data_IF_013147188707
#
_entry.id   IF_013147188707
#
_cell.length_a   1.000
_cell.length_b   1.000
_cell.length_c   1.000
_cell.angle_alpha   90.00
_cell.angle_beta   90.00
_cell.angle_gamma   90.00
#
_symmetry.space_group_name_H-M   'P 1'
#
loop_
_entity.id
_entity.type
_entity.pdbx_description
1 polymer ?
#
# COMPACT_ATOMS: atom_id res chain seq x y z
N UNK A 1 -3.80 0.91 6.05
CA UNK A 1 -3.40 1.77 4.55
C UNK A 1 -3.81 0.99 3.45
N UNK A 2 -3.84 2.42 2.26
CA UNK A 2 -4.40 1.46 1.00
C UNK A 2 -2.69 1.41 0.17
N UNK A 3 -3.03 1.19 -1.13
CA UNK A 3 -2.04 0.81 -1.75
C UNK A 3 -1.33 2.18 -2.14
N UNK A 4 -2.06 3.72 -2.48
CA UNK A 4 -0.68 4.83 -2.31
C UNK A 4 -0.19 4.87 -1.61
N UNK A 5 -0.39 4.94 -0.61
CA UNK A 5 -0.40 5.47 0.75
C UNK A 5 1.16 4.35 1.19
N UNK A 6 1.38 3.14 0.64
CA UNK A 6 2.42 2.03 1.08
C UNK A 6 3.35 2.10 0.25
N UNK A 7 2.89 2.61 -1.31
CA UNK A 7 3.20 2.89 -2.03
C UNK A 7 4.42 4.16 -2.04
N UNK A 8 4.28 5.00 -1.56
CA UNK A 8 4.95 6.48 -0.99
C UNK A 8 5.15 6.29 0.00
N UNK A 9 5.26 5.74 0.85
CA UNK A 9 6.25 5.18 2.07
C UNK A 9 7.58 4.57 1.77
N UNK A 10 7.13 3.52 1.23
CA UNK A 10 8.25 2.56 0.24
C UNK A 10 9.45 3.47 -0.28
N UNK A 11 8.90 4.46 -1.24
CA UNK A 11 9.47 5.24 -2.61
C UNK A 11 10.26 6.17 -1.26
N UNK A 12 9.79 6.50 -0.02
CA UNK A 12 10.37 7.53 0.88
C UNK A 12 11.46 6.60 1.91
N UNK A 13 11.50 5.61 1.97
CA UNK A 13 12.18 4.10 3.00
C UNK A 13 13.64 3.74 1.77
N UNK A 14 13.57 4.12 0.42
CA UNK A 14 14.16 3.21 -0.03
C UNK A 14 13.61 1.79 -0.38
N UNK A 15 12.65 1.53 -0.30
CA UNK A 15 12.24 -0.02 -0.50
C UNK A 15 11.69 -0.46 -1.23
N UNK A 16 11.70 -1.81 -1.07
CA UNK A 16 10.72 -2.82 -2.51
C UNK A 16 9.28 -2.32 -2.32
N UNK A 17 9.15 -1.32 -3.94
CA UNK A 17 7.43 -1.14 -4.14
C UNK A 17 6.78 -2.36 -3.85
N UNK A 18 7.21 -3.09 -5.31
CA UNK A 18 6.64 -4.25 -5.35
C UNK A 18 6.21 -5.05 -3.61
N UNK A 19 7.62 -5.77 -3.19
CA UNK A 19 6.84 -6.27 -2.06
C UNK A 19 6.02 -5.07 -0.99
N UNK A 20 6.10 -3.75 -0.95
CA UNK A 20 5.16 -3.23 -0.03
C UNK A 20 3.29 -3.79 -0.82
N UNK A 21 3.53 -3.61 -1.76
CA UNK A 21 2.40 -3.95 -2.20
C UNK A 21 1.66 -5.21 -2.55
N UNK A 22 2.94 -6.01 -2.56
CA UNK A 22 2.74 -7.50 -2.34
C UNK A 22 2.46 -8.65 -0.97
N UNK A 23 2.47 -7.44 -0.18
CA UNK A 23 2.23 -8.24 0.95
C UNK A 23 0.85 -8.56 1.44
N UNK A 24 -0.26 -8.02 1.44
CA UNK A 24 -1.23 -8.59 1.54
C UNK A 24 -1.87 -9.65 0.74
N UNK A 25 -1.06 -10.34 -0.03
CA UNK A 25 -1.06 -11.46 -0.90
C UNK A 25 -0.24 -12.67 -0.49
N UNK A 26 0.81 -12.32 0.75
CA UNK A 26 1.75 -13.29 1.13
C UNK A 26 1.25 -13.99 2.54
N UNK A 27 1.29 -15.08 2.70
CA UNK A 27 0.88 -15.37 4.65
C UNK A 27 2.00 -15.96 4.55
N UNK A 28 2.23 -15.99 6.55
CA UNK A 28 3.26 -16.35 6.96
C UNK A 28 4.93 -15.66 6.90
N UNK A 29 6.00 -16.85 6.26
CA UNK A 29 7.23 -16.47 6.11
C UNK A 29 7.93 -15.91 4.86
N UNK A 30 7.55 -15.33 4.03
CA UNK A 30 7.97 -14.71 3.04
C UNK A 30 9.77 -15.46 2.29
N UNK A 31 10.39 -15.32 3.13
CA UNK A 31 11.83 -15.33 3.37
C UNK A 31 12.40 -16.22 2.00
N UNK A 32 11.85 -17.27 1.80
CA UNK A 32 12.37 -18.44 1.00
C UNK A 32 11.59 -17.91 -0.27
N UNK A 33 10.27 -17.53 -0.43
CA UNK A 33 9.72 -17.44 -1.87
C UNK A 33 10.38 -16.22 -2.70
N UNK A 34 11.15 -15.42 -2.32
CA UNK A 34 11.08 -14.22 -2.95
C UNK A 34 12.21 -13.40 -2.81
N UNK A 35 13.27 -12.14 -3.67
CA UNK A 35 14.18 -11.44 -3.54
C UNK A 35 14.18 -11.35 -1.78
N UNK A 36 15.39 -10.85 -1.31
CA UNK A 36 15.65 -10.50 0.03
C UNK A 36 14.77 -8.82 0.06
N UNK A 37 15.04 -7.69 -1.26
CA UNK A 37 14.72 -6.63 -1.00
C UNK A 37 13.15 -6.64 -1.11
N UNK A 38 12.51 -7.75 -1.73
CA UNK A 38 10.92 -7.73 -2.17
C UNK A 38 10.06 -8.34 -0.42
N UNK A 39 11.43 -9.35 0.09
CA UNK A 39 10.74 -9.42 1.88
C UNK A 39 11.10 -8.60 2.73
N UNK A 40 11.90 -7.91 2.45
CA UNK A 40 12.00 -6.82 3.10
C UNK A 40 10.78 -5.83 3.25
N UNK A 41 10.41 -5.67 1.86
CA UNK A 41 9.16 -4.48 1.62
C UNK A 41 8.22 -4.92 2.17
N UNK A 42 8.08 -6.50 2.17
CA UNK A 42 6.84 -7.19 2.65
C UNK A 42 6.99 -6.84 4.39
N UNK A 43 7.72 -7.15 4.85
CA UNK A 43 7.57 -6.72 6.66
C UNK A 43 7.37 -5.21 6.68
N UNK A 44 7.88 -4.67 5.98
CA UNK A 44 7.69 -2.81 6.21
C UNK A 44 6.27 -3.05 6.40
N UNK A 45 5.83 -3.17 5.14
CA UNK A 45 4.11 -3.19 4.95
C UNK A 45 3.55 -3.71 6.20
N UNK A 46 3.95 -5.18 6.91
CA UNK A 46 3.42 -5.18 7.96
C UNK A 46 3.79 -4.34 9.05
N UNK A 47 4.63 -3.75 9.41
CA UNK A 47 5.08 -3.44 10.25
C UNK A 47 4.80 -1.35 10.65
N UNK A 48 3.94 -1.21 9.06
CA UNK A 48 3.19 -0.07 8.82
C UNK A 48 2.16 -0.29 9.50
N UNK A 49 1.16 -0.99 8.73
CA UNK A 49 -0.09 -1.34 9.23
C UNK A 49 0.01 -1.41 11.03
N UNK A 50 0.72 -2.33 11.32
CA UNK A 50 0.49 -2.34 12.80
C UNK A 50 1.04 -1.07 13.81
N UNK A 51 2.21 -0.13 13.21
CA UNK A 51 2.03 0.79 13.80
C UNK A 51 0.87 1.67 13.65
N UNK A 52 0.42 2.01 11.90
CA UNK A 52 -1.17 2.86 12.17
C UNK A 52 -2.22 2.22 12.83
N UNK A 53 -2.32 1.22 12.86
CA UNK A 53 -3.94 1.21 14.01
C UNK A 53 -3.20 1.36 15.27
N UNK A 54 -2.52 1.72 15.61
CA UNK A 54 -2.28 2.01 17.05
C UNK A 54 -2.33 3.60 17.13
N UNK A 55 -2.14 4.62 15.91
CA UNK A 55 -2.40 5.81 16.18
C UNK A 55 -3.77 6.23 16.83
N UNK A 56 -3.64 7.21 17.69
CA UNK A 56 -4.40 8.01 18.22
C UNK A 56 -5.77 8.44 17.55
N UNK A 57 -4.96 9.30 16.43
CA UNK A 57 -6.03 9.57 15.24
C UNK A 57 -6.42 8.39 14.90
N UNK A 58 -6.09 7.21 14.23
CA UNK A 58 -7.00 6.37 13.46
C UNK A 58 -8.05 6.07 14.45
N UNK A 59 -7.80 5.48 15.61
CA UNK A 59 -8.57 5.20 16.48
C UNK A 59 -9.47 5.89 17.30
N UNK A 60 -9.72 6.99 16.94
CA UNK A 60 -10.53 8.12 17.23
C UNK A 60 -11.27 8.44 16.13
N UNK A 61 -10.81 8.00 14.77
CA UNK A 61 -11.98 8.16 13.58
C UNK A 61 -12.42 6.55 13.82
N UNK A 62 -12.26 6.05 14.04
CA UNK A 62 -12.83 4.66 13.76
C UNK A 62 -14.09 4.79 15.34
N UNK A 63 -13.76 5.47 15.93
CA UNK A 63 -15.15 5.69 16.75
C UNK A 63 -15.96 6.68 16.28
N UNK A 64 -15.44 7.16 15.30
CA UNK A 64 -16.52 8.10 14.47
C UNK A 64 -18.29 7.55 13.86
N UNK A 65 -17.69 6.40 13.51
CA UNK A 65 -18.61 5.26 12.69
C UNK A 65 -19.67 4.67 13.68
N UNK A 66 -20.95 4.60 13.38
CA UNK A 66 -21.96 3.98 14.26
C UNK A 66 -21.07 2.42 14.46
N UNK A 67 -21.89 2.17 15.76
CA UNK A 67 -21.76 0.73 16.13
C UNK A 67 -21.95 -0.47 14.99
N UNK A 68 -23.27 -0.45 13.89
CA UNK A 68 -23.19 -1.23 13.51
C UNK A 68 -22.38 -1.17 11.99
N UNK A 69 -21.97 -0.17 11.79
CA UNK A 69 -21.01 -0.05 11.10
C UNK A 69 -19.48 0.57 11.08
N UNK A 70 -19.26 0.25 12.36
CA UNK A 70 -17.47 0.30 12.46
C UNK A 70 -16.94 -1.02 12.57
N UNK A 71 -17.67 -1.92 11.86
CA UNK A 71 -17.20 -3.20 11.43
C UNK A 71 -16.30 -3.07 9.75
N UNK A 72 -16.74 -2.27 9.63
CA UNK A 72 -16.31 -1.48 8.14
C UNK A 72 -15.66 -0.19 8.24
N UNK A 73 -14.89 0.28 8.88
CA UNK A 73 -14.55 1.52 9.41
C UNK A 73 -13.19 1.32 8.95
N UNK A 74 -12.42 0.29 9.49
CA UNK A 74 -10.74 0.12 8.96
C UNK A 74 -10.70 -0.06 7.26
N UNK A 75 -11.44 -0.47 6.98
CA UNK A 75 -11.41 -0.36 5.55
C UNK A 75 -11.85 0.83 4.44
N UNK A 76 -12.81 1.55 4.97
CA UNK A 76 -13.48 3.11 4.30
C UNK A 76 -12.24 3.75 4.63
N UNK A 77 -11.37 3.67 5.96
CA UNK A 77 -10.53 4.49 6.65
C UNK A 77 -9.40 4.19 5.08
N UNK A 78 -9.22 3.56 4.83
CA UNK A 78 -7.85 2.83 3.90
C UNK A 78 -8.36 3.75 2.70
N UNK A 79 -9.70 3.71 2.43
CA UNK A 79 -9.89 4.41 1.15
C UNK A 79 -9.49 5.90 1.02
N UNK A 80 -10.20 6.41 2.06
CA UNK A 80 -9.90 7.49 2.24
C UNK A 80 -9.05 8.31 2.42
N UNK A 81 -7.77 7.29 3.12
CA UNK A 81 -6.74 7.89 3.28
C UNK A 81 -6.09 8.14 2.39
N UNK A 82 -5.93 6.74 1.17
CA UNK A 82 -5.35 7.35 -0.31
C UNK A 82 -5.84 8.37 -0.97
N UNK A 83 -7.29 8.17 -0.96
CA UNK A 83 -7.85 9.67 -1.29
C UNK A 83 -7.59 11.08 -1.40
N UNK A 84 -7.07 11.06 -0.04
CA UNK A 84 -6.75 12.42 1.15
C UNK A 84 -5.19 13.06 0.42
N UNK A 85 -4.30 11.64 0.27
CA UNK A 85 -3.06 11.63 -0.12
C UNK A 85 -2.67 12.03 -1.58
N UNK A 86 -3.30 11.23 -2.31
CA UNK A 86 -4.16 11.76 -3.60
C UNK A 86 -3.78 13.32 -3.96
N UNK A 87 -5.21 13.77 -3.18
CA UNK A 87 -5.46 15.16 -3.64
C UNK A 87 -4.35 16.00 -3.20
N UNK A 88 -3.56 15.53 -2.03
CA UNK A 88 -2.46 16.55 -1.61
C UNK A 88 -1.38 16.55 -2.01
N UNK A 89 -0.72 15.14 -2.68
CA UNK A 89 0.63 14.89 -3.01
C UNK A 89 1.69 15.97 -3.47
N UNK A 90 1.02 16.98 -4.40
CA UNK A 90 2.03 18.19 -4.93
C UNK A 90 2.46 18.63 -3.56
N UNK A 91 1.85 18.77 -2.89
CA UNK A 91 2.04 19.37 -1.36
C UNK A 91 3.53 18.66 -0.56
N UNK A 92 2.83 16.97 -0.59
CA UNK A 92 3.92 16.38 0.18
C UNK A 92 4.96 15.31 -0.54
N UNK A 93 4.87 15.77 -2.05
CA UNK A 93 5.80 15.13 -2.94
C UNK A 93 6.26 15.98 -3.96
N UNK A 94 6.52 17.66 -3.72
CA UNK A 94 6.62 18.43 -4.83
C UNK A 94 7.66 18.36 -6.23
N UNK A 95 8.56 17.07 -5.84
CA UNK A 95 9.38 16.46 -6.49
C UNK A 95 9.24 15.37 -7.95
N UNK A 96 7.81 15.02 -7.62
CA UNK A 96 7.44 14.07 -8.36
C UNK A 96 6.18 14.12 -8.52
N UNK A 97 6.10 14.51 -9.79
CA UNK A 97 4.20 14.48 -9.68
C UNK A 97 3.52 12.73 -9.37
N UNK A 98 2.35 13.24 -9.12
CA UNK A 98 1.47 12.08 -9.11
C UNK A 98 1.70 10.76 -10.47
N UNK A 99 1.00 11.21 -11.88
CA UNK A 99 1.03 10.43 -12.87
C UNK A 99 2.38 9.77 -13.12
N UNK A 100 3.59 10.56 -12.66
CA UNK A 100 5.22 10.63 -13.14
C UNK A 100 5.29 8.69 -11.49
N UNK A 101 5.07 9.21 -10.60
CA UNK A 101 5.20 8.32 -9.56
C UNK A 101 4.19 7.00 -9.70
N UNK A 102 3.15 7.14 -10.34
CA UNK A 102 2.39 5.67 -10.18
C UNK A 102 2.70 5.41 -11.68
N UNK A 103 3.31 5.87 -12.68
CA UNK A 103 3.83 5.45 -14.03
C UNK A 103 5.22 4.30 -13.32
N UNK A 104 5.99 4.99 -12.59
CA UNK A 104 7.29 4.18 -11.80
C UNK A 104 6.61 3.36 -11.23
N UNK A 105 5.81 3.18 -9.96
CA UNK A 105 5.64 2.42 -9.51
C UNK A 105 5.02 0.81 -10.54
N UNK A 106 4.48 1.21 -10.80
CA UNK A 106 3.62 0.55 -11.99
C UNK A 106 4.66 -0.25 -12.78
N UNK A 107 5.77 0.16 -13.46
CA UNK A 107 7.80 -0.40 -13.83
C UNK A 107 7.94 -1.18 -12.65
N UNK A 108 7.78 -0.55 -11.99
CA UNK A 108 8.79 -1.48 -10.50
C UNK A 108 8.09 -3.39 -10.44
N UNK A 109 6.46 -2.94 -9.99
CA UNK A 109 5.92 -3.72 -9.60
C UNK A 109 5.89 -5.04 -10.78
N UNK A 110 5.80 -4.56 -12.20
CA UNK A 110 5.93 -5.27 -13.22
C UNK A 110 6.55 -6.17 -13.36
N UNK A 111 7.86 -6.12 -12.67
CA UNK A 111 8.81 -6.85 -12.92
C UNK A 111 8.99 -8.15 -12.24
N UNK A 112 7.97 -8.33 -10.83
CA UNK A 112 7.37 -9.69 -9.71
C UNK A 112 6.85 -10.05 -10.72
N UNK A 113 5.53 -9.58 -11.37
CA UNK A 113 4.25 -10.31 -11.92
C UNK A 113 4.26 -11.56 -12.77
N UNK A 114 4.97 -12.19 -12.47
CA UNK A 114 5.38 -13.72 -13.30
C UNK A 114 5.65 -14.92 -12.39
N UNK A 115 6.36 -13.98 -11.47
CA UNK A 115 7.04 -15.07 -10.01
C UNK A 115 5.57 -15.18 -9.12
N UNK A 116 4.17 -14.24 -9.38
CA UNK A 116 3.32 -13.74 -8.23
C UNK A 116 2.19 -14.34 -8.27
N UNK A 117 1.28 -14.41 -7.10
CA UNK A 117 0.44 -15.34 -6.84
C UNK A 117 -0.65 -14.78 -8.02
N UNK A 118 -1.78 -15.65 -8.53
CA UNK A 118 -2.61 -15.13 -9.13
C UNK A 118 -3.41 -14.14 -9.04
N UNK A 119 -3.96 -14.03 -7.64
CA UNK A 119 -5.00 -12.85 -7.11
C UNK A 119 -4.05 -11.41 -7.08
N UNK A 120 -2.48 -11.60 -7.01
CA UNK A 120 -1.75 -10.48 -7.64
C UNK A 120 -1.67 -10.04 -8.14
N UNK A 121 -1.92 -11.08 -9.66
CA UNK A 121 -1.47 -10.35 -10.94
C UNK A 121 -2.93 -9.86 -11.31
N UNK A 122 -3.93 -10.53 -11.16
CA UNK A 122 -5.46 -9.99 -11.41
C UNK A 122 -5.72 -8.77 -10.43
N UNK A 123 -4.99 -8.46 -9.47
CA UNK A 123 -5.32 -7.06 -8.90
C UNK A 123 -4.60 -6.04 -9.95
N UNK A 124 -3.40 -6.26 -10.03
CA UNK A 124 -2.60 -5.18 -10.91
C UNK A 124 -3.19 -5.36 -12.00
N UNK A 125 -3.76 -5.63 -13.09
CA UNK A 125 -4.39 -5.52 -14.29
C UNK A 125 -5.69 -4.89 -13.95
N UNK A 126 -6.18 -4.49 -13.08
CA UNK A 126 -7.19 -3.24 -12.78
C UNK A 126 -6.51 -1.93 -11.83
N UNK A 127 -5.27 -2.26 -11.41
CA UNK A 127 -4.93 -1.63 -10.47
C UNK A 127 -4.96 0.17 -11.04
N UNK A 128 -3.93 -0.56 -12.23
CA UNK A 128 -3.66 0.43 -13.10
C UNK A 128 -3.61 1.08 -14.69
N UNK A 129 -4.89 0.34 -14.69
CA UNK A 129 -6.14 0.45 -15.81
C UNK A 129 -6.93 1.76 -15.76
N UNK A 130 -7.20 2.11 -14.48
CA UNK A 130 -8.04 3.08 -14.46
C UNK A 130 -6.98 4.41 -13.83
N UNK A 131 -6.09 4.61 -13.89
CA UNK A 131 -4.60 5.40 -13.93
C UNK A 131 -4.86 6.12 -15.23
#
# INVERSE_FOLDING_TARGET
>A
MNFLAHLHLAHLADSSLSGNLLADFVRGNPAEAYAPEVVDGIFMHRRIDVLTDKLPEVTEAKAWFRPETRRVAPITLDVMWDHFLSRHWAQLSPELPLPEFVRYAHQQVSIILPDSPPRFVNLNNYLWSER
#
